data_IF_668815344966
#
_entry.id   IF_668815344966
#
_cell.length_a   1.000
_cell.length_b   1.000
_cell.length_c   1.000
_cell.angle_alpha   90.00
_cell.angle_beta   90.00
_cell.angle_gamma   90.00
#
_symmetry.space_group_name_H-M   'P 1'
#
loop_
_entity.id
_entity.type
_entity.pdbx_description
1 polymer ?
#
# COMPACT_ATOMS: atom_id res chain seq x y z
N UNK A 1 9.02 -23.07 11.10
CA UNK A 1 9.59 -23.27 9.52
C UNK A 1 8.52 -22.34 8.79
N UNK A 2 9.12 -21.47 8.21
CA UNK A 2 8.18 -20.22 6.99
C UNK A 2 7.66 -20.97 6.16
N UNK A 3 6.38 -21.48 5.67
CA UNK A 3 6.05 -21.55 5.01
C UNK A 3 5.94 -20.38 3.88
N UNK A 4 7.10 -19.78 3.24
CA UNK A 4 7.66 -18.55 2.49
C UNK A 4 6.99 -19.34 0.80
N UNK A 5 5.95 -19.57 0.29
CA UNK A 5 5.59 -19.83 -0.75
C UNK A 5 6.23 -19.17 -1.74
N UNK A 6 7.24 -20.03 -2.67
CA UNK A 6 7.83 -19.68 -3.62
C UNK A 6 7.58 -18.03 -4.16
N UNK A 7 8.04 -17.06 -4.35
CA UNK A 7 7.63 -15.81 -5.21
C UNK A 7 7.14 -15.91 -6.14
N UNK A 8 7.30 -17.15 -7.22
CA UNK A 8 6.79 -17.37 -8.09
C UNK A 8 5.60 -17.84 -8.20
N UNK A 9 5.17 -18.50 -7.09
CA UNK A 9 3.77 -18.84 -7.17
C UNK A 9 2.91 -17.90 -6.79
N UNK A 10 3.04 -17.02 -5.74
CA UNK A 10 2.13 -15.54 -6.10
C UNK A 10 1.38 -15.34 -6.90
N UNK A 11 -0.48 -15.62 -7.00
CA UNK A 11 -0.90 -14.74 -8.35
C UNK A 11 -0.63 -13.14 -7.99
N UNK A 12 -0.58 -12.74 -9.37
CA UNK A 12 0.28 -11.92 -9.66
C UNK A 12 -0.49 -11.01 -10.90
N UNK A 13 -0.57 -10.16 -11.40
CA UNK A 13 -0.21 -9.54 -13.06
C UNK A 13 0.90 -8.60 -13.27
N UNK A 14 1.18 -9.08 -14.25
CA UNK A 14 2.77 -7.73 -14.50
C UNK A 14 2.54 -7.52 -16.01
N UNK A 15 2.64 -6.15 -16.18
CA UNK A 15 2.42 -5.43 -17.76
C UNK A 15 3.71 -4.84 -17.35
N UNK A 16 4.84 -4.81 -18.60
CA UNK A 16 5.72 -3.71 -19.32
C UNK A 16 5.28 -2.14 -19.35
N UNK A 17 5.56 -1.52 -18.88
CA UNK A 17 5.69 0.04 -19.40
C UNK A 17 6.37 0.30 -20.25
N UNK A 18 6.97 1.64 -20.37
CA UNK A 18 7.81 2.48 -21.26
C UNK A 18 8.86 2.20 -20.58
N UNK A 19 10.32 1.76 -21.30
CA UNK A 19 11.31 1.95 -20.89
C UNK A 19 11.72 3.13 -19.88
N UNK A 20 12.33 3.11 -18.93
CA UNK A 20 12.57 4.05 -17.61
C UNK A 20 11.45 4.52 -16.64
N UNK A 21 10.19 4.24 -17.44
CA UNK A 21 8.86 4.56 -16.52
C UNK A 21 9.37 4.32 -15.53
N UNK A 22 8.18 4.62 -14.18
CA UNK A 22 7.96 4.18 -12.96
C UNK A 22 7.25 2.95 -13.08
N UNK A 23 7.38 2.13 -12.26
CA UNK A 23 6.35 1.14 -11.21
C UNK A 23 5.60 1.11 -10.55
N UNK A 24 3.85 1.22 -11.22
CA UNK A 24 2.85 1.44 -9.94
C UNK A 24 2.72 -0.12 -9.15
N UNK A 25 3.05 0.07 -8.26
CA UNK A 25 2.60 -1.65 -7.55
C UNK A 25 0.95 -1.65 -7.19
N UNK A 26 -0.09 -1.88 -7.76
CA UNK A 26 -1.51 -2.05 -7.28
C UNK A 26 -1.60 -3.07 -6.51
N UNK A 27 -2.68 -2.58 -5.35
CA UNK A 27 -2.96 -3.06 -4.10
C UNK A 27 -4.48 -3.29 -4.06
N UNK A 28 -5.10 -4.16 -4.15
CA UNK A 28 -6.50 -4.19 -4.31
C UNK A 28 -6.94 -4.26 -2.59
N UNK A 29 -8.63 -3.41 -2.87
CA UNK A 29 -9.40 -3.57 -1.39
C UNK A 29 -9.93 -5.00 -0.99
N UNK A 30 -10.21 -5.04 0.04
CA UNK A 30 -10.99 -6.54 0.24
C UNK A 30 -11.73 -7.09 -0.27
N UNK A 31 -11.79 -7.95 -1.16
CA UNK A 31 -12.83 -8.84 -2.09
C UNK A 31 -12.31 -9.19 -3.53
N UNK A 32 -11.41 -7.85 -3.74
CA UNK A 32 -10.75 -7.45 -5.14
C UNK A 32 -9.82 -8.81 -5.33
N UNK A 33 -8.85 -8.22 -7.02
CA UNK A 33 -7.77 -8.99 -7.60
C UNK A 33 -6.85 -8.38 -8.21
N UNK A 34 -6.09 -8.55 -8.43
CA UNK A 34 -5.10 -8.16 -9.30
C UNK A 34 -5.47 -7.57 -10.68
N UNK A 35 -6.31 -8.17 -11.17
CA UNK A 35 -7.05 -7.35 -12.42
C UNK A 35 -7.91 -5.97 -12.16
N UNK A 36 -8.76 -6.44 -11.32
CA UNK A 36 -9.46 -4.98 -11.00
C UNK A 36 -8.73 -3.78 -10.38
N UNK A 37 -7.90 -4.10 -10.07
CA UNK A 37 -7.02 -2.57 -9.28
C UNK A 37 -6.01 -2.52 -10.09
N UNK A 38 -5.27 -3.06 -11.12
CA UNK A 38 -4.63 -2.79 -12.91
C UNK A 38 -5.10 -1.94 -13.20
N UNK A 39 -6.51 -2.05 -13.35
CA UNK A 39 -7.77 -1.13 -14.23
C UNK A 39 -7.27 0.28 -13.88
N UNK A 40 -7.01 0.72 -12.73
CA UNK A 40 -6.73 1.96 -11.64
C UNK A 40 -5.62 2.70 -12.72
N UNK A 41 -4.55 2.31 -12.90
CA UNK A 41 -3.14 2.46 -13.29
C UNK A 41 -2.96 3.33 -14.69
N UNK A 42 -4.10 2.92 -15.71
CA UNK A 42 -3.80 4.13 -16.81
C UNK A 42 -4.44 4.71 -16.76
N UNK A 43 -5.03 5.55 -15.53
CA UNK A 43 -5.67 6.82 -15.18
C UNK A 43 -4.47 7.58 -14.28
N UNK A 44 -3.44 6.80 -13.74
CA UNK A 44 -2.31 7.09 -13.22
C UNK A 44 -1.75 8.08 -13.69
N UNK A 45 -0.78 7.22 -14.74
CA UNK A 45 0.03 6.98 -15.65
C UNK A 45 -0.06 6.03 -16.71
N UNK A 46 -0.81 6.32 -17.99
CA UNK A 46 -0.33 5.30 -18.99
C UNK A 46 0.89 4.71 -19.49
N UNK A 47 1.84 5.60 -18.81
CA UNK A 47 3.30 5.29 -19.22
C UNK A 47 4.19 4.19 -18.52
N UNK A 48 3.49 4.09 -17.36
CA UNK A 48 3.94 3.01 -15.69
C UNK A 48 4.10 1.61 -16.23
N UNK A 49 5.24 0.79 -15.61
CA UNK A 49 4.79 -0.71 -15.76
C UNK A 49 4.20 -0.99 -14.49
N UNK A 50 3.73 -2.04 -14.50
CA UNK A 50 2.10 -2.14 -13.47
C UNK A 50 2.94 -3.56 -13.20
N UNK A 51 2.65 -3.62 -11.85
CA UNK A 51 3.13 -4.61 -11.08
C UNK A 51 1.74 -5.01 -10.05
N UNK A 52 0.83 -6.19 -9.97
CA UNK A 52 -0.84 -6.01 -9.11
C UNK A 52 -0.54 -7.00 -8.83
N UNK A 53 0.21 -7.79 -7.39
CA UNK A 53 -0.27 -8.84 -6.69
C UNK A 53 -1.54 -9.02 -5.85
N UNK A 54 -2.05 -10.58 -5.73
CA UNK A 54 -2.94 -10.72 -4.85
C UNK A 54 -3.05 -10.99 -3.40
N UNK A 55 -3.76 -10.17 -2.86
CA UNK A 55 -3.36 -10.47 -1.35
C UNK A 55 -3.69 -12.19 -0.98
N UNK A 56 -2.89 -12.50 -0.29
CA UNK A 56 -2.77 -13.97 0.04
C UNK A 56 -3.64 -14.57 1.42
N UNK A 57 -4.62 -13.54 1.85
CA UNK A 57 -5.45 -14.04 2.94
C UNK A 57 -6.70 -14.38 2.51
N UNK A 58 -7.13 -15.58 2.39
CA UNK A 58 -8.87 -15.47 2.29
C UNK A 58 -9.63 -15.62 3.43
N UNK A 59 -10.79 -14.92 3.42
CA UNK A 59 -11.88 -14.37 4.42
C UNK A 59 -13.14 -14.62 3.90
N UNK A 60 -13.78 -15.31 4.05
CA UNK A 60 -15.26 -15.52 3.70
C UNK A 60 -15.17 -15.65 2.01
N UNK A 61 -14.40 -15.83 1.48
CA UNK A 61 -14.48 -16.16 -0.12
C UNK A 61 -13.65 -15.07 -0.82
N UNK A 62 -13.42 -13.72 0.27
CA UNK A 62 -12.39 -12.23 -0.26
C UNK A 62 -11.36 -12.92 -0.21
N UNK A 63 -11.06 -12.19 -0.80
CA UNK A 63 -9.10 -11.97 -0.91
C UNK A 63 -8.80 -10.53 0.16
N UNK A 64 -7.96 -10.82 0.81
CA UNK A 64 -7.40 -9.55 1.59
C UNK A 64 -5.74 -10.27 2.11
N UNK A 65 -5.06 -8.89 2.21
CA UNK A 65 -3.80 -8.98 2.51
C UNK A 65 -3.17 -9.51 4.03
N UNK A 66 -4.17 -9.09 4.69
CA UNK A 66 -4.00 -9.25 6.48
C UNK A 66 -5.13 -9.85 6.83
N UNK A 67 -5.09 -10.16 8.20
CA UNK A 67 -6.42 -10.86 8.78
C UNK A 67 -6.66 -9.95 9.63
N UNK A 68 -7.91 -9.94 10.09
CA UNK A 68 -8.35 -9.11 11.22
C UNK A 68 -8.95 -9.61 12.04
N UNK A 69 -9.50 -9.12 13.29
CA UNK A 69 -9.49 -9.85 14.55
C UNK A 69 -11.26 -9.05 14.44
N UNK A 70 -11.45 -8.14 14.11
CA UNK A 70 -12.75 -8.20 14.20
C UNK A 70 -13.07 -6.24 12.87
N UNK A 71 -13.93 -5.93 12.48
CA UNK A 71 -14.27 -4.73 11.89
C UNK A 71 -13.52 -3.63 12.33
N UNK A 72 -12.02 -3.25 12.01
CA UNK A 72 -11.37 -1.76 12.26
C UNK A 72 -10.62 -2.64 13.22
N UNK A 73 -10.29 -3.74 13.66
CA UNK A 73 -9.13 -4.32 14.49
C UNK A 73 -8.40 -5.24 13.79
N UNK A 74 -7.50 -5.35 13.19
CA UNK A 74 -6.32 -5.58 12.69
C UNK A 74 -5.45 -7.10 13.70
N UNK A 75 -5.14 -8.00 12.90
CA UNK A 75 -4.24 -8.61 13.56
C UNK A 75 -2.63 -8.03 12.72
N UNK A 76 -2.13 -7.18 13.83
CA UNK A 76 -0.85 -6.54 13.81
C UNK A 76 0.30 -7.25 13.44
N UNK A 77 0.38 -8.49 14.07
CA UNK A 77 1.45 -9.62 14.17
C UNK A 77 1.29 -10.02 12.21
N UNK A 78 0.38 -10.24 12.32
CA UNK A 78 -0.22 -10.56 10.60
C UNK A 78 0.01 -9.57 9.40
N UNK A 79 -0.41 -8.46 9.79
CA UNK A 79 0.16 -7.43 9.08
C UNK A 79 1.99 -6.88 8.84
N UNK A 80 2.55 -7.17 9.83
CA UNK A 80 3.89 -6.98 9.47
C UNK A 80 4.50 -8.06 9.12
N UNK A 81 4.24 -9.57 9.22
CA UNK A 81 4.43 -10.90 8.44
C UNK A 81 3.92 -10.72 6.78
N UNK A 82 2.96 -9.91 6.84
CA UNK A 82 2.04 -10.09 4.69
C UNK A 82 3.13 -8.77 4.57
N UNK A 83 3.66 -7.78 5.12
CA UNK A 83 4.56 -6.65 4.78
C UNK A 83 6.16 -7.40 4.42
N UNK A 84 6.33 -8.25 5.05
CA UNK A 84 7.81 -8.82 4.80
C UNK A 84 7.33 -9.58 3.79
N UNK A 85 6.41 -9.94 3.35
CA UNK A 85 6.08 -11.17 2.58
C UNK A 85 6.20 -10.38 0.85
N UNK A 86 5.22 -8.88 0.92
CA UNK A 86 5.46 -8.22 0.16
C UNK A 86 6.73 -7.18 -0.38
N UNK A 87 7.50 -7.16 0.63
CA UNK A 87 8.95 -6.74 0.29
C UNK A 87 9.95 -7.72 -0.17
N UNK A 88 9.58 -8.78 0.39
CA UNK A 88 10.50 -10.24 -0.48
C UNK A 88 10.07 -10.04 -2.03
N UNK A 89 8.67 -10.21 -2.40
CA UNK A 89 8.06 -10.24 -3.41
C UNK A 89 8.23 -8.92 -4.22
N UNK A 90 8.71 -7.49 -3.62
CA UNK A 90 9.29 -6.66 -4.52
C UNK A 90 10.46 -6.90 -5.23
N UNK A 91 11.22 -7.02 -4.03
CA UNK A 91 13.02 -7.39 -4.14
C UNK A 91 12.98 -9.17 -5.03
N UNK A 92 12.12 -9.27 -5.56
CA UNK A 92 12.18 -11.23 -6.40
C UNK A 92 11.97 -10.35 -7.94
N UNK A 93 10.82 -9.51 -7.61
CA UNK A 93 9.97 -8.65 -8.96
C UNK A 93 11.28 -7.93 -9.89
N UNK A 94 11.44 -7.03 -8.76
CA UNK A 94 13.02 -6.04 -9.52
C UNK A 94 13.94 -6.82 -10.37
N UNK A 95 14.02 -7.97 -9.53
CA UNK A 95 15.44 -8.91 -9.71
C UNK A 95 14.97 -9.65 -11.38
N UNK A 96 13.73 -9.96 -11.21
CA UNK A 96 12.92 -11.25 -12.27
C UNK A 96 12.66 -10.43 -13.71
N UNK A 97 12.09 -8.97 -13.34
CA UNK A 97 11.92 -8.18 -14.50
C UNK A 97 13.23 -6.81 -14.77
N UNK A 98 14.00 -6.88 -14.34
CA UNK A 98 15.17 -6.11 -14.58
C UNK A 98 14.85 -4.91 -14.09
N UNK A 99 14.00 -4.22 -13.36
CA UNK A 99 13.62 -3.40 -13.12
C UNK A 99 14.72 -2.24 -12.53
N UNK A 100 15.45 -2.65 -12.17
CA UNK A 100 16.87 -1.54 -12.10
C UNK A 100 16.23 -0.75 -10.72
N UNK A 101 16.80 0.80 -11.22
CA UNK A 101 16.27 1.75 -10.46
C UNK A 101 15.12 2.40 -10.79
N UNK A 102 14.28 2.02 -10.98
CA UNK A 102 12.55 2.27 -12.04
C UNK A 102 12.01 2.69 -10.40
N UNK A 103 11.95 3.88 -9.94
CA UNK A 103 10.91 4.01 -9.49
C UNK A 103 9.71 3.28 -8.80
N UNK A 104 9.21 2.37 -7.70
CA UNK A 104 8.63 1.72 -7.05
C UNK A 104 7.35 2.67 -6.52
N UNK A 105 6.08 2.71 -6.82
CA UNK A 105 5.05 3.47 -6.26
C UNK A 105 4.21 2.57 -5.80
N UNK A 106 3.64 2.12 -4.76
CA UNK A 106 2.49 1.68 -4.13
C UNK A 106 1.21 2.73 -4.04
N UNK A 107 0.04 2.06 -4.84
CA UNK A 107 -1.25 2.53 -4.57
C UNK A 107 -2.21 1.65 -4.76
N UNK A 108 -2.82 2.09 -3.16
CA UNK A 108 -3.66 1.08 -2.53
C UNK A 108 -4.86 1.55 -2.24
N UNK A 109 -5.62 0.62 -2.41
CA UNK A 109 -7.28 1.39 -1.76
C UNK A 109 -7.73 0.25 -0.82
N UNK A 110 -7.96 0.90 0.28
CA UNK A 110 -8.79 0.38 1.44
C UNK A 110 -7.61 -0.69 2.23
N UNK A 111 -7.59 -1.54 2.55
CA UNK A 111 -7.15 -3.32 2.45
C UNK A 111 -5.52 -2.92 1.90
N UNK A 112 -5.51 -2.94 0.72
CA UNK A 112 -4.26 -2.68 -0.06
C UNK A 112 -3.65 -0.92 0.23
N UNK A 113 -4.03 -0.13 0.63
CA UNK A 113 -3.63 1.18 1.47
C UNK A 113 -2.56 0.55 2.51
N UNK A 114 -3.41 -0.11 3.21
CA UNK A 114 -3.06 -0.40 4.52
C UNK A 114 -1.56 -1.41 4.78
N UNK A 115 -1.82 -2.56 3.91
CA UNK A 115 -0.34 -3.14 3.76
C UNK A 115 0.49 -2.09 2.77
N UNK A 116 0.14 -1.05 1.64
CA UNK A 116 1.39 -0.55 1.17
C UNK A 116 1.78 0.43 2.25
N UNK A 117 1.18 0.91 3.08
CA UNK A 117 1.68 1.46 4.48
C UNK A 117 2.26 0.89 5.43
N UNK A 118 1.86 -0.13 5.85
CA UNK A 118 2.30 -1.41 6.50
C UNK A 118 4.21 -1.64 6.05
N UNK A 119 3.71 -1.72 5.03
CA UNK A 119 5.44 -2.13 3.98
C UNK A 119 6.08 -1.23 4.05
N UNK A 120 5.63 0.25 3.81
CA UNK A 120 6.80 1.45 3.68
C UNK A 120 7.39 1.81 5.14
N UNK A 121 6.75 1.46 6.15
CA UNK A 121 7.04 1.86 7.36
C UNK A 121 7.86 0.67 8.20
N UNK A 122 7.61 -0.47 7.33
CA UNK A 122 8.63 -1.83 7.91
C UNK A 122 9.74 -1.84 7.04
N UNK A 123 9.27 -1.76 5.67
CA UNK A 123 10.87 -1.38 4.71
C UNK A 123 10.40 -0.26 3.95
N UNK A 124 10.83 1.01 4.58
CA UNK A 124 11.11 1.91 3.83
C UNK A 124 12.18 2.21 2.65
N UNK A 125 13.21 1.60 2.57
CA UNK A 125 14.05 1.52 1.67
C UNK A 125 13.59 0.61 0.24
N UNK A 126 12.46 -0.27 0.09
CA UNK A 126 11.93 -0.99 -0.86
C UNK A 126 10.91 -0.65 -1.30
N UNK A 127 9.79 -0.04 -0.56
CA UNK A 127 8.72 0.46 -0.52
C UNK A 127 8.59 2.36 0.00
N UNK A 128 9.16 3.22 -0.82
CA UNK A 128 9.32 4.31 -0.15
C UNK A 128 8.34 5.47 -0.72
N UNK A 129 7.38 4.79 -1.31
CA UNK A 129 6.25 5.99 -2.26
C UNK A 129 4.98 4.83 -2.47
N UNK A 130 4.01 6.21 -1.33
CA UNK A 130 2.50 5.74 -1.48
C UNK A 130 1.42 6.35 -1.76
N UNK A 131 0.58 5.90 -2.43
CA UNK A 131 -0.59 6.55 -2.54
C UNK A 131 -1.37 5.85 -2.07
N UNK A 132 -2.42 6.53 -0.81
CA UNK A 132 -3.45 5.28 -0.24
C UNK A 132 -4.44 5.71 -0.22
N UNK A 133 -5.84 5.35 -0.74
CA UNK A 133 -7.08 5.44 -1.32
C UNK A 133 -7.44 4.80 0.15
N UNK A 134 -8.60 5.77 0.98
CA UNK A 134 -9.08 5.29 1.88
C UNK A 134 -8.36 4.07 2.87
N UNK A 135 -7.32 4.52 3.09
CA UNK A 135 -6.03 3.96 4.36
C UNK A 135 -6.33 4.34 5.41
N UNK A 136 -6.07 3.71 6.70
CA UNK A 136 -5.60 4.29 7.92
C UNK A 136 -4.39 3.19 8.18
N UNK A 137 -4.40 3.81 9.50
CA UNK A 137 -2.91 3.10 10.79
C UNK A 137 -3.30 1.60 10.12
N UNK A 138 -2.08 1.33 10.04
CA UNK A 138 -2.83 -0.23 9.78
C UNK A 138 -1.90 -1.40 10.85
N UNK A 139 -0.82 -0.75 11.70
CA UNK A 139 -0.25 -1.15 12.89
C UNK A 139 -0.35 -0.01 14.19
N UNK A 140 -1.65 0.42 14.20
CA UNK A 140 -1.93 0.82 15.71
C UNK A 140 -1.87 0.03 16.34
N UNK A 141 -0.90 -0.13 17.02
CA UNK A 141 -0.74 -1.27 18.26
C UNK A 141 -0.24 -0.29 19.42
N UNK A 142 -1.00 -0.37 20.29
CA UNK A 142 -0.77 -0.30 22.10
C UNK A 142 0.03 -1.52 22.59
N UNK A 143 0.39 -2.65 21.16
CA UNK A 143 1.17 -3.72 21.10
C UNK A 143 2.13 -4.31 20.84
N UNK A 144 3.47 -3.25 21.14
CA UNK A 144 4.51 -3.18 21.09
C UNK A 144 5.16 -4.34 19.83
N UNK A 145 4.73 -3.84 18.51
CA UNK A 145 5.02 -3.77 17.07
C UNK A 145 6.15 -2.64 16.99
N UNK A 146 6.03 -1.88 17.54
CA UNK A 146 7.08 -0.89 17.35
C UNK A 146 8.45 -0.29 17.38
N UNK A 147 9.39 -1.06 17.71
CA UNK A 147 10.59 -1.10 17.66
C UNK A 147 11.04 -1.33 16.39
N UNK A 148 10.41 -2.23 15.04
CA UNK A 148 10.53 -2.15 13.98
C UNK A 148 10.60 -0.48 13.25
N UNK A 149 9.26 -0.52 13.65
CA UNK A 149 8.68 0.93 13.02
C UNK A 149 9.48 2.04 13.77
N UNK A 150 9.41 2.32 15.03
CA UNK A 150 10.35 3.23 15.86
C UNK A 150 12.12 3.39 15.38
N UNK A 151 12.36 2.55 15.19
CA UNK A 151 13.62 2.29 13.88
C UNK A 151 13.91 2.80 12.95
N UNK A 152 12.98 3.15 12.08
CA UNK A 152 12.71 3.19 10.46
C UNK A 152 13.11 4.86 10.37
N UNK A 153 14.06 5.19 10.01
CA UNK A 153 13.92 6.36 9.37
C UNK A 153 13.34 6.87 7.79
N UNK A 154 12.14 7.42 7.77
CA UNK A 154 11.37 7.81 6.26
C UNK A 154 11.87 9.35 5.68
N UNK A 155 12.88 9.58 6.02
CA UNK A 155 13.35 10.77 5.28
C UNK A 155 13.64 11.27 4.05
N UNK A 156 13.42 9.48 3.10
CA UNK A 156 13.38 9.15 1.37
C UNK A 156 12.08 8.68 1.44
N UNK A 157 11.05 9.07 2.59
CA UNK A 157 9.78 8.19 2.47
C UNK A 157 8.70 9.55 1.50
N UNK A 158 7.54 9.49 0.68
CA UNK A 158 6.91 10.19 0.37
C UNK A 158 5.67 9.34 0.06
N UNK A 159 4.37 10.19 0.93
CA UNK A 159 3.26 9.54 1.31
C UNK A 159 1.93 10.18 1.08
N UNK A 160 0.98 10.13 0.19
CA UNK A 160 0.17 10.89 -0.61
C UNK A 160 -1.09 9.93 0.23
N UNK A 161 -2.35 10.35 1.07
CA UNK A 161 -3.40 9.85 1.76
C UNK A 161 -4.31 10.80 1.56
N UNK A 162 -5.45 9.83 0.79
CA UNK A 162 -6.46 10.57 -0.07
C UNK A 162 -7.68 9.76 0.90
N UNK A 163 -8.39 10.70 1.55
CA UNK A 163 -9.36 9.81 2.61
C UNK A 163 -10.42 10.96 2.51
N UNK A 164 -11.93 9.91 2.38
CA UNK A 164 -13.34 10.72 2.83
C UNK A 164 -13.43 11.20 4.47
N UNK A 165 -14.08 12.45 4.88
CA UNK A 165 -14.42 12.70 6.25
C UNK A 165 -15.14 11.89 6.78
N UNK A 166 -15.57 11.26 5.93
CA UNK A 166 -16.69 10.29 7.35
C UNK A 166 -16.73 8.93 6.88
N UNK A 167 -15.73 8.54 6.48
CA UNK A 167 -15.21 6.61 6.13
C UNK A 167 -15.27 6.34 7.52
N UNK A 168 -16.27 5.36 7.32
CA UNK A 168 -16.65 4.91 9.00
C UNK A 168 -15.57 3.59 8.62
N UNK A 169 -15.11 3.26 7.97
CA UNK A 169 -13.57 2.12 7.85
C UNK A 169 -12.49 2.65 7.66
N UNK A 170 -12.12 4.06 7.39
CA UNK A 170 -10.82 4.56 7.74
C UNK A 170 -11.05 5.92 8.56
N UNK A 171 -11.57 5.90 9.83
CA UNK A 171 -11.55 6.63 10.92
C UNK A 171 -10.84 8.06 10.98
N UNK A 172 -10.97 9.12 10.72
CA UNK A 172 -10.11 9.80 10.04
C UNK A 172 -9.20 10.70 11.70
N UNK A 173 -9.66 10.00 13.08
CA UNK A 173 -8.57 9.98 14.28
C UNK A 173 -7.55 9.18 13.90
N UNK A 174 -7.57 7.82 12.87
CA UNK A 174 -6.58 7.17 12.96
C UNK A 174 -5.76 7.18 11.23
N UNK A 175 -6.50 8.19 10.60
CA UNK A 175 -5.54 9.13 9.42
C UNK A 175 -4.69 9.86 9.72
N UNK A 176 -5.55 10.77 10.71
CA UNK A 176 -4.40 11.74 11.60
C UNK A 176 -3.55 11.14 11.97
N UNK A 177 -3.54 10.28 12.93
CA UNK A 177 -2.65 9.55 13.78
C UNK A 177 -1.15 9.02 13.21
N UNK A 178 -1.81 8.49 12.05
CA UNK A 178 -0.67 8.05 10.92
C UNK A 178 -0.21 9.06 10.24
N UNK A 179 -0.74 10.13 9.94
CA UNK A 179 -0.04 11.50 9.23
C UNK A 179 1.02 11.71 10.27
N UNK A 180 1.03 12.35 11.03
CA UNK A 180 1.99 12.47 12.51
C UNK A 180 2.55 11.79 12.40
N UNK A 181 2.59 10.69 12.86
CA UNK A 181 4.00 8.93 12.63
C UNK A 181 4.54 9.18 11.55
N UNK A 182 4.12 9.35 10.34
CA UNK A 182 4.95 9.86 9.24
C UNK A 182 5.74 10.85 9.88
N UNK A 183 5.30 12.16 9.56
CA UNK A 183 6.07 13.35 9.69
C UNK A 183 7.26 13.05 10.86
N UNK A 184 6.92 12.56 11.57
CA UNK A 184 7.74 13.08 12.83
C UNK A 184 9.11 12.21 12.55
N UNK A 185 8.87 10.93 11.87
CA UNK A 185 9.82 10.10 11.16
C UNK A 185 10.83 10.65 9.73
N UNK A 186 10.05 12.12 9.34
CA UNK A 186 10.74 12.78 8.24
C UNK A 186 10.44 12.22 7.09
N UNK A 187 8.94 11.77 6.96
CA UNK A 187 8.38 11.35 6.10
C UNK A 187 7.74 12.76 5.04
N UNK A 188 7.74 12.96 3.93
CA UNK A 188 6.43 13.63 2.80
C UNK A 188 5.52 13.67 3.16
N UNK A 189 4.72 14.10 3.55
CA UNK A 189 3.08 13.66 3.80
C UNK A 189 2.30 14.20 3.27
N UNK A 190 1.76 14.22 2.08
CA UNK A 190 0.17 15.11 1.60
C UNK A 190 -1.00 14.26 2.04
N UNK A 191 -1.85 15.17 2.63
CA UNK A 191 -3.27 14.65 3.24
C UNK A 191 -4.29 15.46 2.73
N UNK A 192 -5.20 14.63 1.61
CA UNK A 192 -6.15 15.30 1.48
C UNK A 192 -7.65 14.64 1.97
N UNK A 193 -8.89 15.57 2.25
CA UNK A 193 -9.54 15.23 2.94
C UNK A 193 -10.84 15.81 2.30
N UNK A 194 -11.71 14.91 1.41
CA UNK A 194 -12.76 15.08 0.54
C UNK A 194 -13.71 14.75 1.69
N UNK A 195 -14.87 15.70 0.99
CA UNK A 195 -16.35 15.05 1.13
C UNK A 195 -16.75 13.66 1.04
N UNK A 196 -17.71 13.08 1.64
CA UNK A 196 -17.90 11.30 1.92
C UNK A 196 -17.50 10.61 2.25
N UNK A 197 -17.67 8.88 2.19
CA UNK A 197 -16.96 8.21 3.06
C UNK A 197 -15.88 7.21 1.78
N UNK A 198 -16.27 6.09 1.91
CA UNK A 198 -14.99 5.22 1.99
C UNK A 198 -15.26 4.90 -0.21
N UNK A 199 -14.20 5.03 -0.29
CA UNK A 199 -14.16 5.06 -2.07
C UNK A 199 -12.90 5.38 -2.63
N UNK A 200 -13.23 5.37 -3.81
CA UNK A 200 -12.04 6.17 -4.90
C UNK A 200 -12.76 7.15 -5.43
N UNK A 201 -12.57 8.67 -5.76
CA UNK A 201 -13.45 9.36 -6.57
C UNK A 201 -12.61 10.19 -7.69
N UNK A 202 -13.15 10.82 -9.06
CA UNK A 202 -12.10 11.70 -9.52
C UNK A 202 -11.24 12.49 -9.25
N UNK A 203 -11.53 13.25 -8.04
CA UNK A 203 -10.89 13.98 -7.53
C UNK A 203 -9.74 13.51 -7.04
N UNK A 204 -10.05 12.19 -6.22
CA UNK A 204 -8.91 11.90 -5.89
C UNK A 204 -7.71 11.10 -6.56
N UNK A 205 -8.01 10.48 -7.64
CA UNK A 205 -7.25 10.26 -8.83
C UNK A 205 -6.67 11.56 -9.07
N UNK A 206 -7.48 12.97 -10.16
CA UNK A 206 -6.48 13.85 -10.02
C UNK A 206 -5.52 14.03 -9.04
N UNK A 207 -5.70 13.99 -7.92
CA UNK A 207 -4.56 14.23 -6.84
C UNK A 207 -3.71 13.63 -7.07
N UNK A 208 -3.94 12.27 -7.23
CA UNK A 208 -2.57 11.05 -7.37
C UNK A 208 -2.00 11.31 -8.41
N UNK A 209 -2.48 11.58 -9.67
CA UNK A 209 -1.90 12.25 -10.79
C UNK A 209 -0.83 13.14 -10.84
N UNK A 210 -1.52 14.32 -10.22
CA UNK A 210 -0.53 15.51 -9.75
C UNK A 210 0.46 15.02 -9.01
N UNK A 211 0.47 14.23 -7.96
CA UNK A 211 1.21 14.17 -6.98
C UNK A 211 2.58 13.14 -7.62
N UNK A 212 1.79 12.25 -8.31
CA UNK A 212 2.61 11.53 -9.77
C UNK A 212 3.76 12.07 -10.64
N UNK A 213 3.53 13.41 -11.24
CA UNK A 213 4.14 14.29 -11.58
C UNK A 213 5.32 15.32 -11.47
#
# INVERSE_FOLDING_TARGET
MSDAMPQAEWPYLFRPGSDDARVLLMLHGTGGNEQEIAGLASALDPTAAILAPRGRVQENGMNRWFRRLSEGVFDTADVARRADDLAAFLTWARATYALGDRPIVAVGFSNGANIALATALLHPAVLPRVIAFSGMHPLDADRGIDARVAAGDLSASAVLLLNGRTDPMAPLGSVQKLATMLEERGAKVQSELRPGGHGITETDVAAAVAWLA
#
